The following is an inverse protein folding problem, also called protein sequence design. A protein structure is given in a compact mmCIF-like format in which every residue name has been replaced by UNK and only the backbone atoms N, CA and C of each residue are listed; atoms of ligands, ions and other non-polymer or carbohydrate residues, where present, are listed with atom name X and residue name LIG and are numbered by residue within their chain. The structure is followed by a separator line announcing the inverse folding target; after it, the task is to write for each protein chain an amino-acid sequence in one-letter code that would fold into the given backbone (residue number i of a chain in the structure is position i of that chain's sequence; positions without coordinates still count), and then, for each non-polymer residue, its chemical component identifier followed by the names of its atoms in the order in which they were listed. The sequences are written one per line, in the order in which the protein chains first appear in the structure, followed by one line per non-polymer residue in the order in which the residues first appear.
data_IF_004462225717
#
_entry.id   IF_004462225717
#
_cell.length_a   1.000
_cell.length_b   1.000
_cell.length_c   1.000
_cell.angle_alpha   90.00
_cell.angle_beta   90.00
_cell.angle_gamma   90.00
#
_symmetry.space_group_name_H-M   'P 1'
#
loop_
_entity.id
_entity.type
_entity.pdbx_description
1 polymer ?
#
# COMPACT_ATOMS: atom_id res chain seq x y z
N UNK A 1 15.16 -2.47 -13.18
CA UNK A 1 14.67 -1.45 -12.82
C UNK A 1 13.59 -1.96 -12.41
N UNK A 2 12.61 -0.98 -10.88
CA UNK A 2 11.93 -1.85 -10.31
C UNK A 2 10.29 -1.46 -10.44
N UNK A 3 9.36 -2.36 -10.85
CA UNK A 3 8.01 -2.19 -10.58
C UNK A 3 7.15 -2.32 -9.15
N UNK A 4 6.32 -2.02 -9.09
CA UNK A 4 5.26 -2.33 -7.61
C UNK A 4 3.79 -2.70 -7.95
N UNK A 5 3.78 -3.81 -8.04
CA UNK A 5 2.41 -4.46 -8.15
C UNK A 5 1.53 -4.10 -6.82
N UNK A 6 0.24 -3.32 -7.16
CA UNK A 6 -0.28 -2.70 -6.13
C UNK A 6 -1.85 -2.23 -5.97
N UNK A 7 -2.35 -2.70 -4.68
CA UNK A 7 -3.75 -3.26 -4.67
C UNK A 7 -4.26 -1.54 -4.77
N UNK A 8 -5.09 -1.05 -5.19
CA UNK A 8 -6.17 0.37 -5.40
C UNK A 8 -7.66 0.21 -4.86
N UNK A 9 -7.78 1.13 -4.35
CA UNK A 9 -9.80 1.28 -3.60
C UNK A 9 -10.31 1.23 -4.54
N UNK A 10 -11.44 1.53 -4.55
CA UNK A 10 -12.58 1.57 -5.02
C UNK A 10 -12.77 3.21 -4.55
N UNK A 11 -13.83 4.11 -5.37
CA UNK A 11 -13.93 5.19 -5.12
C UNK A 11 -14.37 5.99 -3.67
N UNK A 12 -14.86 5.30 -2.83
CA UNK A 12 -15.93 5.61 -1.76
C UNK A 12 -14.41 5.45 -1.06
N UNK A 13 -14.37 4.08 -0.53
CA UNK A 13 -13.02 3.52 0.29
C UNK A 13 -11.63 4.72 -0.20
N UNK A 14 -11.34 4.98 -1.07
CA UNK A 14 -10.26 6.15 -1.55
C UNK A 14 -10.43 7.21 -0.52
N UNK A 15 -12.02 7.67 -1.18
CA UNK A 15 -11.85 9.26 -0.18
C UNK A 15 -12.18 9.33 1.18
N UNK A 16 -12.57 8.50 1.70
CA UNK A 16 -12.19 8.60 3.35
C UNK A 16 -10.95 8.13 3.98
N UNK A 17 -9.65 7.37 3.11
CA UNK A 17 -8.57 7.53 3.40
C UNK A 17 -8.35 8.45 3.15
N UNK A 18 -8.13 9.16 2.10
CA UNK A 18 -8.03 10.36 1.53
C UNK A 18 -8.26 11.58 2.76
N UNK A 19 -9.12 11.74 2.96
CA UNK A 19 -9.91 12.69 3.94
C UNK A 19 -8.98 12.17 5.38
N UNK A 20 -8.61 11.09 5.78
CA UNK A 20 -7.66 10.71 7.10
C UNK A 20 -6.16 11.22 6.55
N UNK A 21 -5.82 11.11 5.47
CA UNK A 21 -4.28 11.72 4.92
C UNK A 21 -4.79 12.92 4.98
N UNK A 22 -5.72 13.76 4.45
CA UNK A 22 -5.62 15.39 4.23
C UNK A 22 -4.99 15.92 5.91
N UNK A 23 -6.33 15.24 7.08
CA UNK A 23 -6.29 15.68 8.22
C UNK A 23 -4.91 15.82 9.19
N UNK A 24 -3.86 14.18 8.53
CA UNK A 24 -3.09 14.37 9.12
C UNK A 24 -1.76 15.13 8.26
N UNK A 25 -2.20 15.55 7.44
CA UNK A 25 -1.03 16.36 6.66
C UNK A 25 -1.46 17.63 7.25
N UNK A 26 -2.34 18.26 7.43
CA UNK A 26 -3.04 19.54 7.71
C UNK A 26 -2.31 19.74 9.55
N UNK A 27 -2.67 18.81 9.79
CA UNK A 27 -2.21 18.86 11.29
C UNK A 27 -0.70 18.67 12.10
N UNK A 28 0.37 17.97 11.11
CA UNK A 28 1.49 18.21 11.17
C UNK A 28 2.22 19.23 10.08
N UNK A 29 1.49 19.87 8.97
CA UNK A 29 2.12 20.26 7.97
C UNK A 29 3.11 19.77 7.01
N UNK A 30 2.49 18.72 6.66
CA UNK A 30 3.19 17.82 5.70
C UNK A 30 2.72 18.26 4.17
N UNK A 31 2.18 19.49 3.67
CA UNK A 31 1.55 19.10 2.01
C UNK A 31 2.69 19.48 1.11
N UNK A 32 3.40 18.63 1.54
CA UNK A 32 4.62 18.90 0.25
C UNK A 32 4.99 17.71 -1.10
N UNK A 33 4.49 16.36 0.07
CA UNK A 33 4.83 14.79 -0.54
C UNK A 33 3.44 14.34 -0.06
N UNK A 34 1.83 14.43 -0.58
CA UNK A 34 1.19 13.67 -0.41
C UNK A 34 1.27 12.08 -1.16
N UNK A 35 1.48 11.06 -0.76
CA UNK A 35 2.30 10.03 -1.40
C UNK A 35 -0.18 9.47 -2.20
N UNK A 36 0.22 8.79 -3.01
CA UNK A 36 -1.33 8.28 -3.95
C UNK A 36 -1.37 7.02 -2.98
N UNK A 37 -2.66 6.89 -2.36
CA UNK A 37 -3.11 5.96 -1.55
C UNK A 37 -3.23 4.41 -2.26
N UNK A 38 -2.60 3.47 -1.75
CA UNK A 38 -2.07 2.02 -2.59
C UNK A 38 -1.93 1.05 -1.00
N UNK A 39 -2.17 -0.07 -1.65
CA UNK A 39 -1.33 -1.08 -0.51
C UNK A 39 -0.37 -1.80 -1.60
N UNK A 40 1.56 -1.34 -1.72
CA UNK A 40 2.27 -2.44 -2.30
C UNK A 40 1.83 -4.07 -1.83
N UNK A 41 1.79 -4.79 -2.91
CA UNK A 41 1.88 -6.25 -2.75
C UNK A 41 2.98 -7.07 -3.31
N UNK A 42 3.74 -6.50 -4.22
CA UNK A 42 5.15 -7.34 -4.61
C UNK A 42 5.55 -6.11 -5.42
N UNK A 43 7.36 -6.37 -5.14
CA UNK A 43 8.29 -5.78 -6.24
C UNK A 43 9.04 -6.32 -6.82
N UNK A 44 8.48 -6.51 -8.42
CA UNK A 44 9.90 -7.20 -9.11
C UNK A 44 10.63 -5.82 -10.22
N UNK A 45 12.08 -7.14 -10.55
CA UNK A 45 12.68 -6.23 -10.46
C UNK A 45 12.79 -6.39 -12.39
N UNK A 46 13.26 -5.69 -13.12
CA UNK A 46 13.00 -5.96 -14.64
C UNK A 46 12.43 -6.94 -15.55
N UNK A 47 10.88 -7.03 -15.11
CA UNK A 47 9.68 -7.70 -16.01
C UNK A 47 9.72 -7.89 -17.28
N UNK A 48 9.66 -8.86 -17.67
CA UNK A 48 9.29 -9.27 -18.99
C UNK A 48 7.68 -9.00 -19.20
N UNK A 49 7.34 -7.36 -19.30
CA UNK A 49 5.72 -6.89 -19.29
C UNK A 49 5.09 -7.27 -19.67
N UNK A 50 5.07 -8.08 -21.07
CA UNK A 50 3.57 -9.09 -21.64
C UNK A 50 3.36 -10.30 -20.85
N UNK A 51 4.72 -10.88 -20.49
CA UNK A 51 4.62 -12.23 -20.04
C UNK A 51 3.89 -11.92 -18.64
N UNK A 52 4.82 -10.85 -17.57
CA UNK A 52 4.44 -10.43 -16.47
C UNK A 52 2.39 -10.37 -16.22
N UNK A 53 2.50 -9.79 -17.43
CA UNK A 53 1.03 -8.91 -17.32
C UNK A 53 -0.04 -10.42 -18.01
N UNK A 54 0.08 -11.27 -18.33
CA UNK A 54 -0.30 -12.45 -18.59
C UNK A 54 -0.75 -13.57 -17.12
N UNK A 55 0.39 -13.75 -16.68
CA UNK A 55 0.47 -14.23 -15.82
C UNK A 55 -0.23 -13.91 -14.12
N UNK A 56 -0.07 -12.40 -14.27
CA UNK A 56 -0.86 -11.77 -12.95
C UNK A 56 -2.38 -11.71 -13.42
N UNK A 57 -2.40 -11.36 -14.79
CA UNK A 57 -4.25 -11.71 -15.36
C UNK A 57 -4.65 -13.01 -15.41
N UNK A 58 -4.10 -14.10 -14.77
CA UNK A 58 -4.08 -15.07 -15.11
C UNK A 58 -4.40 -16.05 -13.31
N UNK A 59 -3.29 -14.93 -12.26
CA UNK A 59 -3.78 -15.42 -11.12
C UNK A 59 -4.90 -14.47 -10.53
N UNK A 60 -5.49 -13.40 -11.07
CA UNK A 60 -6.08 -12.55 -10.39
C UNK A 60 -7.90 -12.93 -11.19
N UNK A 61 -8.18 -14.14 -11.81
CA UNK A 61 -9.20 -13.98 -12.84
C UNK A 61 -10.50 -14.70 -11.28
N UNK A 62 -9.72 -15.44 -10.62
CA UNK A 62 -11.12 -16.01 -9.63
C UNK A 62 -11.23 -14.90 -8.74
N UNK A 63 -10.51 -14.11 -8.69
CA UNK A 63 -11.21 -12.89 -7.77
C UNK A 63 -11.94 -11.79 -8.08
N UNK A 64 -12.74 -11.62 -6.74
CA UNK A 64 -13.28 -10.60 -7.04
C UNK A 64 -12.93 -9.26 -6.01
N UNK A 65 -13.83 -8.44 -6.46
CA UNK A 65 -13.44 -6.96 -5.39
C UNK A 65 -13.79 -7.57 -3.77
N UNK A 66 -12.94 -7.37 -3.16
CA UNK A 66 -12.94 -7.86 -1.63
C UNK A 66 -12.70 -6.87 -0.62
N UNK A 67 -13.19 -6.77 0.34
CA UNK A 67 -12.48 -5.70 1.57
C UNK A 67 -11.73 -6.10 2.49
N UNK A 68 -10.74 -5.13 3.12
CA UNK A 68 -9.21 -5.17 3.66
C UNK A 68 -9.68 -4.62 5.18
N UNK A 69 -9.39 -5.15 6.17
CA UNK A 69 -9.43 -4.27 7.40
C UNK A 69 -7.98 -3.53 7.27
N UNK A 70 -8.90 -2.04 8.36
CA UNK A 70 -7.68 -1.06 8.32
C UNK A 70 -7.63 -1.00 10.04
N UNK A 71 -5.93 -1.32 10.49
CA UNK A 71 -5.44 -0.81 11.87
C UNK A 71 -5.42 0.19 12.32
N UNK A 72 -4.45 0.49 12.91
CA UNK A 72 -4.30 1.81 13.37
C UNK A 72 -3.15 2.50 12.83
N UNK A 73 -3.33 3.81 12.44
CA UNK A 73 -1.92 4.63 12.52
C UNK A 73 -0.88 4.66 12.97
N UNK A 74 0.42 4.66 12.47
CA UNK A 74 1.36 4.68 13.07
C UNK A 74 2.37 5.44 12.20
N UNK A 75 3.47 6.05 13.00
CA UNK A 75 4.94 6.40 12.67
C UNK A 75 5.97 5.16 12.45
N UNK A 76 6.73 5.69 11.32
CA UNK A 76 7.60 4.07 10.66
C UNK A 76 9.00 5.39 11.13
N UNK A 77 9.74 5.04 12.20
CA UNK A 77 11.10 5.90 12.45
C UNK A 77 12.15 5.23 11.10
N UNK A 78 12.02 4.10 11.11
CA UNK A 78 13.29 3.43 9.69
C UNK A 78 12.73 4.27 8.44
N UNK A 79 11.40 4.47 8.23
CA UNK A 79 10.89 5.05 6.76
C UNK A 79 11.12 6.44 6.95
N UNK A 80 10.69 7.23 7.88
CA UNK A 80 10.21 8.29 8.33
C UNK A 80 9.23 8.70 7.58
N UNK A 81 7.75 7.83 8.02
CA UNK A 81 6.75 7.79 7.32
C UNK A 81 5.25 7.67 8.53
N UNK A 82 4.43 8.13 7.90
CA UNK A 82 2.77 7.69 8.60
C UNK A 82 2.16 7.06 7.80
N UNK A 83 1.64 5.90 8.62
CA UNK A 83 1.18 4.69 7.82
C UNK A 83 -0.08 4.30 8.28
N UNK A 84 -0.99 3.97 7.79
CA UNK A 84 -2.23 3.44 8.08
C UNK A 84 -1.76 1.85 8.19
N UNK A 85 -2.25 0.89 9.26
CA UNK A 85 -1.78 -0.46 8.99
C UNK A 85 -3.33 -1.10 8.21
N UNK A 86 -2.68 -2.53 7.95
CA UNK A 86 -3.25 -2.89 7.08
C UNK A 86 -3.35 -4.44 7.78
N UNK A 87 -4.69 -5.09 7.96
CA UNK A 87 -4.89 -6.21 8.92
C UNK A 87 -4.51 -7.49 8.39
N UNK A 88 -3.12 -7.92 8.65
CA UNK A 88 -2.60 -9.12 7.27
C UNK A 88 -3.54 -10.47 7.51
N UNK A 89 -4.93 -10.53 6.87
CA UNK A 89 -5.50 -11.20 7.28
C UNK A 89 -6.64 -11.90 5.46
N UNK A 90 -7.17 -12.49 5.92
CA UNK A 90 -8.29 -12.63 4.61
C UNK A 90 -8.09 -12.81 3.15
N UNK A 91 -8.29 -12.30 2.44
CA UNK A 91 -8.04 -12.35 0.59
C UNK A 91 -6.44 -11.78 0.34
N UNK A 92 -6.52 -10.76 1.22
CA UNK A 92 -5.25 -9.90 0.52
C UNK A 92 -3.66 -10.50 0.76
N UNK A 93 -3.82 -11.52 1.97
CA UNK A 93 -2.87 -11.90 2.16
C UNK A 93 -2.63 -13.39 1.68
N UNK A 94 -3.62 -14.05 1.05
CA UNK A 94 -3.32 -15.04 0.20
C UNK A 94 -3.16 -14.79 -1.39
N UNK A 95 -4.04 -13.88 -1.60
CA UNK A 95 -3.56 -13.01 -2.87
C UNK A 95 -1.77 -12.72 -3.24
N UNK A 96 -1.47 -11.98 -1.74
CA UNK A 96 0.36 -11.48 -2.09
C UNK A 96 1.17 -13.06 -2.28
N UNK A 97 0.67 -13.72 -1.09
CA UNK A 97 1.30 -14.97 -1.45
C UNK A 97 1.32 -15.75 -2.56
N UNK A 98 0.18 -15.62 -3.24
CA UNK A 98 0.02 -16.62 -4.78
C UNK A 98 0.37 -16.16 -5.71
N UNK A 99 0.25 -15.04 -5.83
CA UNK A 99 1.56 -14.04 -6.40
C UNK A 99 2.47 -14.04 -6.74
N UNK A 100 3.08 -13.88 -5.43
CA UNK A 100 4.99 -13.71 -5.45
C UNK A 100 5.09 -15.75 -5.50
N UNK A 101 4.46 -16.77 -4.95
CA UNK A 101 5.18 -17.78 -5.48
C UNK A 101 4.55 -18.24 -7.10
N UNK A 102 3.60 -17.74 -7.94
CA UNK A 102 3.73 -18.14 -9.01
C UNK A 102 4.22 -17.00 -9.75
N UNK A 103 4.46 -16.02 -9.20
CA UNK A 103 5.77 -14.93 -10.03
C UNK A 103 7.33 -15.86 -10.11
N UNK A 104 7.77 -16.52 -8.79
CA UNK A 104 8.92 -16.83 -8.70
C UNK A 104 8.77 -18.15 -9.47
N UNK A 105 7.38 -18.89 -9.68
CA UNK A 105 7.69 -20.38 -10.59
C UNK A 105 7.89 -20.10 -11.94
N UNK A 106 7.53 -18.22 -12.25
CA UNK A 106 8.05 -18.06 -13.63
C UNK A 106 9.40 -17.44 -14.00
N UNK A 107 9.95 -17.38 -12.41
CA UNK A 107 11.31 -17.08 -13.04
C UNK A 107 11.11 -15.36 -12.94
N UNK A 108 10.40 -15.02 -12.50
CA UNK A 108 10.61 -13.53 -12.11
C UNK A 108 11.41 -13.18 -10.78
N UNK A 109 12.28 -12.08 -11.14
CA UNK A 109 13.12 -11.53 -9.79
C UNK A 109 11.81 -10.79 -8.97
N UNK A 110 11.49 -11.59 -8.08
CA UNK A 110 10.64 -10.92 -6.69
C UNK A 110 11.26 -11.00 -5.36
N UNK A 111 10.80 -10.17 -4.05
CA UNK A 111 11.75 -10.27 -3.52
C UNK A 111 11.22 -11.74 -2.65
N UNK A 112 12.47 -12.27 -2.25
CA UNK A 112 12.06 -13.60 -1.28
C UNK A 112 11.65 -13.33 -0.19
N UNK A 113 11.08 -13.09 0.83
CA UNK A 113 10.81 -12.86 2.14
C UNK A 113 9.02 -12.31 2.77
N UNK A 114 8.37 -13.10 1.86
CA UNK A 114 6.41 -12.57 2.51
C UNK A 114 6.07 -13.33 3.55
N UNK A 115 6.37 -13.90 4.88
CA UNK A 115 6.72 -14.32 5.30
C UNK A 115 5.99 -13.38 6.85
N UNK A 116 6.52 -12.30 6.50
CA UNK A 116 5.80 -10.83 7.37
C UNK A 116 5.81 -10.13 6.13
N UNK A 117 4.42 -10.18 5.60
CA UNK A 117 4.57 -9.01 4.93
C UNK A 117 3.53 -7.93 5.98
N UNK A 118 4.20 -6.78 6.00
CA UNK A 118 3.90 -5.82 6.69
C UNK A 118 2.55 -4.90 5.69
N UNK A 119 1.75 -5.23 5.57
CA UNK A 119 0.85 -4.73 4.63
C UNK A 119 0.67 -2.98 5.39
N UNK A 120 0.60 -2.39 4.50
CA UNK A 120 0.70 -0.51 5.07
C UNK A 120 0.51 0.25 4.00
N UNK A 121 -0.46 0.67 4.57
CA UNK A 121 -0.82 2.36 2.93
C UNK A 121 -0.39 3.66 3.83
N UNK A 122 0.60 3.50 2.84
CA UNK A 122 1.67 5.17 2.98
C UNK A 122 1.11 6.50 2.95
N UNK A 123 0.27 7.09 4.44
CA UNK A 123 0.07 8.21 4.57
C UNK A 123 0.82 9.66 4.39
N UNK A 124 1.61 9.75 4.66
CA UNK A 124 2.85 11.00 4.16
C UNK A 124 4.24 10.72 4.78
N UNK A 125 4.96 11.02 4.22
CA UNK A 125 6.47 11.56 4.29
C UNK A 125 6.51 12.77 5.36
N UNK A 126 7.46 12.55 6.28
CA UNK A 126 7.62 12.93 7.57
C UNK A 126 8.79 14.56 6.96
N UNK A 127 8.82 15.57 7.65
CA UNK A 127 9.39 16.71 8.04
C UNK A 127 10.60 16.69 8.63
N UNK A 128 11.45 17.83 8.38
CA UNK A 128 12.64 17.45 9.22
C UNK A 128 11.92 18.20 10.88
N UNK A 129 11.37 18.68 11.04
CA UNK A 129 10.37 19.15 12.33
C UNK A 129 9.88 18.37 13.48
N UNK A 130 9.31 16.98 12.01
CA UNK A 130 8.48 15.85 12.77
C UNK A 130 9.18 15.09 13.17
N UNK A 131 10.47 14.75 12.56
CA UNK A 131 11.55 13.87 12.78
C UNK A 131 12.47 14.82 14.40
N UNK A 132 12.38 15.36 14.51
CA UNK A 132 13.30 16.16 15.70
C UNK A 132 12.16 15.83 17.19
N UNK A 133 11.09 16.07 16.98
CA UNK A 133 10.38 16.05 17.52
C UNK A 133 9.79 14.42 18.24
N UNK A 134 10.33 13.73 17.54
CA UNK A 134 9.97 12.26 17.26
C UNK A 134 11.11 11.74 18.30
N UNK A 135 12.37 12.39 18.14
CA UNK A 135 13.98 12.11 18.81
C UNK A 135 14.07 12.28 20.17
N UNK A 136 13.07 13.42 20.55
CA UNK A 136 12.83 13.81 21.67
C UNK A 136 11.88 13.23 22.63
N UNK A 137 11.01 12.21 22.60
CA UNK A 137 10.34 11.57 23.24
C UNK A 137 10.83 9.59 23.05
N UNK A 138 10.90 9.10 24.01
CA UNK A 138 12.22 7.87 23.54
C UNK A 138 11.14 6.49 23.72
N UNK A 139 10.17 6.90 22.62
CA UNK A 139 9.17 6.08 23.00
C UNK A 139 8.83 5.60 21.07
N UNK A 140 9.46 3.98 21.24
CA UNK A 140 9.86 3.28 19.73
C UNK A 140 8.48 2.90 18.88
N UNK A 141 7.36 3.22 19.41
CA UNK A 141 6.21 3.10 18.94
C UNK A 141 5.28 4.48 18.92
N UNK A 142 5.12 5.99 18.13
CA UNK A 142 4.55 6.51 18.51
C UNK A 142 3.26 5.79 17.70
N UNK A 143 2.16 5.40 18.51
CA UNK A 143 0.30 5.00 18.00
C UNK A 143 0.17 6.55 18.26
N UNK A 144 -0.47 6.97 16.65
CA UNK A 144 -1.09 8.41 16.70
C UNK A 144 -2.60 7.47 17.60
N UNK A 145 -2.48 7.32 18.86
CA UNK A 145 -3.88 7.48 19.63
C UNK A 145 -5.11 8.35 19.11
N UNK A 146 -4.74 9.49 18.83
CA UNK A 146 -5.58 10.64 18.59
C UNK A 146 -6.37 10.81 17.27
N UNK A 147 -5.69 9.74 16.37
CA UNK A 147 -5.69 9.90 15.06
C UNK A 147 -6.95 9.26 15.03
N UNK A 148 -8.26 8.46 15.40
CA UNK A 148 -8.88 7.93 14.45
C UNK A 148 -9.55 7.89 12.88
N UNK A 149 -9.56 7.14 12.24
CA UNK A 149 -10.17 6.97 11.78
C UNK A 149 -11.38 6.94 11.39
N UNK A 150 -12.38 8.58 11.30
CA UNK A 150 -13.04 9.70 11.34
C UNK A 150 -14.79 8.33 10.78
N UNK A 151 -15.18 8.08 11.60
CA UNK A 151 -16.56 6.67 11.29
C UNK A 151 -16.25 5.21 11.44
N UNK A 152 -17.43 4.83 11.21
CA UNK A 152 -17.24 2.96 11.56
C UNK A 152 -16.57 2.67 10.52
N UNK A 153 -15.70 3.05 9.54
CA UNK A 153 -14.60 2.43 8.40
C UNK A 153 -13.70 1.51 8.54
N UNK A 154 -13.50 0.77 9.38
CA UNK A 154 -12.55 -0.01 9.56
C UNK A 154 -12.02 -1.06 8.24
N UNK A 155 -12.80 -0.94 7.18
CA UNK A 155 -12.78 -1.57 6.06
C UNK A 155 -12.72 -0.73 4.70
N UNK A 156 -11.76 -1.04 4.08
CA UNK A 156 -11.58 -0.49 2.64
C UNK A 156 -11.94 -1.46 1.48
N UNK A 157 -12.21 -1.13 0.40
CA UNK A 157 -12.71 -2.14 -0.43
C UNK A 157 -11.56 -1.97 -1.73
N UNK A 158 -10.98 -2.95 -1.97
CA UNK A 158 -9.65 -3.32 -3.51
C UNK A 158 -10.66 -3.66 -4.53
N UNK A 159 -11.28 -2.76 -5.39
CA UNK A 159 -11.74 -2.86 -6.93
C UNK A 159 -10.64 -3.26 -7.89
N UNK A 160 -9.44 -2.99 -7.92
CA UNK A 160 -8.36 -3.38 -8.99
C UNK A 160 -7.01 -3.42 -8.26
N UNK A 161 -5.73 -3.92 -8.73
CA UNK A 161 -4.68 -4.08 -8.84
C UNK A 161 -3.73 -3.05 -10.37
N UNK A 162 -2.79 -2.53 -10.06
CA UNK A 162 -1.79 -2.03 -10.68
C UNK A 162 -0.89 -2.08 -11.20
N UNK A 163 0.24 -2.39 -12.12
CA UNK A 163 1.53 -2.38 -12.14
C UNK A 163 1.79 -0.68 -12.47
N UNK A 164 3.17 -0.30 -11.28
CA UNK A 164 3.83 1.20 -11.13
C UNK A 164 5.11 0.81 -11.68
N UNK A 165 4.81 2.01 -12.18
CA UNK A 165 7.03 1.95 -12.60
C UNK A 165 7.30 3.44 -11.90
N UNK A 166 7.76 3.72 -11.08
CA UNK A 166 8.62 4.63 -10.72
C UNK A 166 9.50 5.47 -11.05
N UNK A 167 8.77 6.44 -11.64
CA UNK A 167 9.60 7.84 -12.71
C UNK A 167 10.97 8.36 -11.69
N UNK A 168 10.38 9.02 -10.30
CA UNK A 168 11.56 9.61 -9.60
C UNK A 168 10.95 9.14 -8.28
N UNK A 169 11.39 10.15 -7.44
CA UNK A 169 11.33 9.55 -5.63
C UNK A 169 9.87 10.34 -5.09
N UNK A 170 9.26 10.67 -6.46
CA UNK A 170 7.27 11.48 -6.33
C UNK A 170 6.36 11.48 -7.17
N UNK A 171 7.22 10.81 -8.34
CA UNK A 171 6.02 10.19 -9.66
C UNK A 171 5.87 9.04 -9.86
N UNK A 172 4.81 7.96 -9.88
CA UNK A 172 4.55 6.89 -10.77
C UNK A 172 3.93 6.90 -11.79
N UNK A 173 4.41 6.03 -12.31
CA UNK A 173 3.61 5.76 -14.08
C UNK A 173 3.26 4.36 -13.79
N UNK A 174 1.26 4.64 -14.18
CA UNK A 174 0.36 3.35 -13.95
C UNK A 174 1.24 2.66 -15.62
N UNK A 175 1.45 1.44 -15.41
CA UNK A 175 2.04 0.64 -16.53
C UNK A 175 0.83 -0.05 -17.30
N UNK A 176 -0.13 -0.56 -15.88
CA UNK A 176 -1.22 -1.78 -16.38
C UNK A 176 -2.32 -1.78 -15.30
N UNK A 177 -3.40 -1.83 -15.73
CA UNK A 177 -4.40 -2.08 -14.99
C UNK A 177 -5.15 -3.43 -14.89
N UNK A 178 -5.09 -4.04 -13.74
CA UNK A 178 -6.38 -5.64 -13.47
C UNK A 178 -7.12 -5.57 -12.83
N UNK A 179 -8.51 -5.39 -13.51
CA UNK A 179 -9.31 -4.69 -12.64
C UNK A 179 -9.71 -6.26 -11.81
N UNK A 180 -10.45 -6.68 -11.05
CA UNK A 180 -11.57 -7.46 -10.36
C UNK A 180 -12.62 -7.18 -10.44
N UNK A 181 -12.81 -8.32 -10.90
CA UNK A 181 -14.61 -8.74 -11.00
C UNK A 181 -15.29 -8.57 -9.88
N UNK A 182 -16.61 -7.94 -10.38
CA UNK A 182 -17.83 -7.84 -9.51
C UNK A 182 -18.44 -8.85 -9.30
N UNK A 183 -19.43 -8.96 -7.70
CA UNK A 183 -20.23 -9.94 -7.06
C UNK A 183 -21.01 -10.55 -8.71
#
# INVERSE_FOLDING_TARGET
MKYYLVALFDRESYFYIQRTQKNICKKYRLYKNTPMLHIALEVVENPDLEKFSKVVSDVLKPYKKFKVEMGSIYFDQLYKSINLKVENKGYIIRLARQINEILKLHRFNVKENLCNIDLKILLANTNYQMREWNTKEHNHNIVFENIKIEGAHKMARIDRMALWKPVNSKKEIVVKYFPLRDF
#
